data_IF_188433646301
#
_entry.id   IF_188433646301
#
_cell.length_a   1.000
_cell.length_b   1.000
_cell.length_c   1.000
_cell.angle_alpha   90.00
_cell.angle_beta   90.00
_cell.angle_gamma   90.00
#
_symmetry.space_group_name_H-M   'P 1'
#
loop_
_entity.id
_entity.type
_entity.pdbx_description
1 polymer ?
#
# COMPACT_ATOMS: atom_id res chain seq x y z
N UNK A 1 -19.21 -0.06 17.07
CA UNK A 1 -18.02 -1.11 16.01
C UNK A 1 -16.64 -1.29 17.16
N UNK A 2 -16.48 -2.48 17.61
CA UNK A 2 -15.30 -2.04 18.51
C UNK A 2 -14.43 -2.23 17.80
N UNK A 3 -12.66 -2.14 18.22
CA UNK A 3 -11.71 -2.09 18.04
C UNK A 3 -11.29 -3.46 17.66
N UNK A 4 -11.63 -4.45 18.59
CA UNK A 4 -11.35 -6.14 18.42
C UNK A 4 -12.18 -6.13 16.64
N UNK A 5 -13.20 -5.54 16.63
CA UNK A 5 -14.19 -5.91 15.55
C UNK A 5 -13.07 -5.31 14.38
N UNK A 6 -13.07 -3.66 14.29
CA UNK A 6 -12.10 -3.12 13.32
C UNK A 6 -11.02 -3.64 12.61
N UNK A 7 -10.07 -4.34 14.13
CA UNK A 7 -9.09 -4.57 13.67
C UNK A 7 -9.11 -6.11 12.87
N UNK A 8 -9.91 -6.88 13.40
CA UNK A 8 -10.48 -8.17 12.72
C UNK A 8 -11.37 -7.96 11.32
N UNK A 9 -11.58 -7.34 10.81
CA UNK A 9 -12.34 -6.84 9.93
C UNK A 9 -11.00 -6.38 8.62
N UNK A 10 -9.83 -5.75 9.08
CA UNK A 10 -8.82 -5.24 8.44
C UNK A 10 -8.10 -6.56 8.40
N UNK A 11 -7.96 -7.30 9.29
CA UNK A 11 -7.36 -8.57 9.21
C UNK A 11 -7.25 -9.54 8.45
N UNK A 12 -9.00 -10.03 8.20
CA UNK A 12 -9.38 -10.66 7.13
C UNK A 12 -10.00 -10.09 5.74
N UNK A 13 -9.57 -9.05 5.47
CA UNK A 13 -9.75 -8.07 4.11
C UNK A 13 -8.27 -8.47 3.32
N UNK A 14 -6.91 -8.82 4.28
CA UNK A 14 -5.80 -8.75 3.98
C UNK A 14 -5.37 -10.71 3.66
N UNK A 15 -6.23 -11.52 4.20
CA UNK A 15 -5.29 -12.41 4.77
C UNK A 15 -5.48 -13.62 3.52
N UNK A 16 -4.87 -13.86 2.76
CA UNK A 16 -4.95 -14.67 1.91
C UNK A 16 -5.95 -16.14 1.73
N UNK A 17 -6.75 -16.74 0.77
CA UNK A 17 -7.04 -17.80 1.17
C UNK A 17 -6.18 -18.80 1.42
N UNK A 18 -6.18 -19.55 2.69
CA UNK A 18 -5.35 -20.98 3.22
C UNK A 18 -6.25 -21.98 1.84
N UNK A 19 -5.26 -22.10 1.07
CA UNK A 19 -5.20 -23.51 0.26
C UNK A 19 -5.19 -25.03 1.00
N UNK A 20 -6.59 -25.06 1.20
CA UNK A 20 -6.83 -26.29 1.60
C UNK A 20 -6.38 -27.50 0.95
N UNK A 21 -5.21 -27.83 1.72
CA UNK A 21 -4.23 -29.44 1.51
C UNK A 21 -5.23 -30.51 1.20
N UNK A 22 -5.66 -31.17 0.14
CA UNK A 22 -6.25 -32.33 0.10
C UNK A 22 -5.53 -33.40 0.87
N UNK A 23 -5.96 -34.05 2.20
CA UNK A 23 -5.91 -35.19 2.34
C UNK A 23 -5.59 -36.77 1.20
N UNK A 24 -4.00 -37.04 0.78
CA UNK A 24 -4.03 -38.41 0.17
C UNK A 24 -4.35 -39.44 0.91
N UNK A 25 -5.31 -40.11 1.02
CA UNK A 25 -5.29 -41.28 1.77
C UNK A 25 -4.29 -42.96 0.69
N UNK A 26 -3.27 -42.96 1.54
CA UNK A 26 -2.16 -43.83 0.95
C UNK A 26 -3.09 -45.43 0.58
N UNK A 27 -3.13 -45.73 -0.30
CA UNK A 27 -3.46 -47.30 -0.49
C UNK A 27 -3.43 -47.93 -1.85
N UNK A 28 -1.68 -48.04 -2.31
CA UNK A 28 -1.67 -49.52 -2.92
C UNK A 28 -1.77 -49.53 -4.33
N UNK A 29 -0.41 -50.06 -4.99
CA UNK A 29 0.40 -51.09 -6.11
C UNK A 29 0.48 -50.38 -7.54
N UNK A 30 1.91 -50.57 -7.67
CA UNK A 30 2.17 -50.14 -8.94
C UNK A 30 2.25 -52.02 -10.13
N UNK A 31 1.87 -52.41 -11.07
CA UNK A 31 3.28 -52.18 -12.16
C UNK A 31 3.28 -52.19 -13.11
N UNK A 32 4.71 -51.29 -13.53
CA UNK A 32 5.17 -51.54 -15.16
C UNK A 32 4.59 -51.59 -16.34
N UNK A 33 4.91 -50.46 -17.23
CA UNK A 33 5.15 -50.60 -18.43
C UNK A 33 5.42 -49.57 -19.56
N UNK A 34 6.61 -49.52 -20.51
CA UNK A 34 6.71 -48.64 -21.33
C UNK A 34 6.18 -48.20 -22.25
N UNK A 35 5.63 -47.13 -22.48
CA UNK A 35 5.70 -46.10 -23.84
C UNK A 35 5.56 -44.90 -24.74
N UNK A 36 6.42 -44.41 -25.32
CA UNK A 36 6.17 -42.57 -25.27
C UNK A 36 5.07 -42.02 -26.06
N UNK A 37 5.00 -40.84 -25.70
CA UNK A 37 4.14 -39.89 -26.46
C UNK A 37 2.53 -39.67 -25.63
N UNK A 38 2.31 -38.32 -25.30
CA UNK A 38 1.45 -37.62 -25.11
C UNK A 38 1.43 -36.39 -24.49
N UNK A 39 1.83 -35.12 -25.03
CA UNK A 39 1.38 -34.03 -24.33
C UNK A 39 0.70 -33.93 -23.64
N UNK A 40 0.72 -33.95 -22.05
CA UNK A 40 -0.55 -33.64 -21.23
C UNK A 40 -0.43 -32.38 -21.24
N UNK A 41 -1.17 -31.72 -22.26
CA UNK A 41 -1.66 -30.62 -21.90
C UNK A 41 -1.77 -30.39 -19.91
N UNK A 42 -1.03 -29.57 -19.70
CA UNK A 42 -1.44 -29.98 -18.31
C UNK A 42 -3.15 -28.49 -18.50
N UNK A 43 -4.21 -29.16 -17.84
CA UNK A 43 -5.79 -28.76 -17.76
C UNK A 43 -5.38 -26.90 -17.26
N UNK A 44 -5.39 -26.43 -18.26
CA UNK A 44 -5.18 -24.45 -18.02
C UNK A 44 -6.83 -24.44 -17.43
N UNK A 45 -6.36 -24.61 -16.05
CA UNK A 45 -7.45 -24.37 -14.81
C UNK A 45 -7.52 -22.83 -15.25
N UNK A 46 -8.95 -22.27 -15.39
CA UNK A 46 -8.96 -21.12 -16.01
C UNK A 46 -8.61 -20.14 -13.84
N UNK A 47 -7.42 -20.25 -14.09
CA UNK A 47 -6.42 -19.51 -12.63
C UNK A 47 -6.35 -17.99 -12.60
N UNK A 48 -6.63 -17.60 -14.22
CA UNK A 48 -6.16 -16.34 -14.22
C UNK A 48 -6.92 -15.20 -13.23
N UNK A 49 -8.06 -15.45 -13.41
CA UNK A 49 -9.50 -14.48 -12.79
C UNK A 49 -8.90 -14.90 -10.61
N UNK A 50 -7.86 -15.43 -10.43
CA UNK A 50 -7.31 -16.36 -9.04
C UNK A 50 -6.62 -15.56 -8.66
N UNK A 51 -5.67 -15.65 -9.77
CA UNK A 51 -3.77 -14.60 -10.11
C UNK A 51 -3.98 -13.65 -10.13
N UNK A 52 -5.26 -12.67 -11.13
CA UNK A 52 -4.97 -11.58 -11.26
C UNK A 52 -5.95 -10.20 -9.98
N UNK A 53 -6.57 -11.45 -9.43
CA UNK A 53 -7.23 -11.28 -7.95
C UNK A 53 -6.32 -10.84 -6.88
N UNK A 54 -5.51 -12.32 -6.99
CA UNK A 54 -4.30 -11.88 -6.04
C UNK A 54 -3.33 -11.01 -5.69
N UNK A 55 -2.65 -10.89 -7.42
CA UNK A 55 -1.76 -9.82 -7.86
C UNK A 55 -2.44 -8.35 -7.22
N UNK A 56 -3.63 -7.97 -7.39
CA UNK A 56 -3.89 -6.99 -7.22
C UNK A 56 -4.24 -6.79 -5.93
N UNK A 57 -5.18 -7.49 -5.09
CA UNK A 57 -5.16 -7.66 -3.68
C UNK A 57 -3.85 -7.73 -2.75
N UNK A 58 -2.80 -8.28 -3.29
CA UNK A 58 -1.26 -8.06 -2.42
C UNK A 58 -0.48 -6.92 -2.76
N UNK A 59 -1.16 -6.39 -3.95
CA UNK A 59 -0.37 -4.75 -4.00
C UNK A 59 1.02 -5.37 -5.03
N UNK A 60 0.96 -6.63 -5.11
CA UNK A 60 2.73 -6.87 -5.74
C UNK A 60 2.69 -6.46 -7.53
N UNK A 61 1.66 -6.61 -8.32
CA UNK A 61 1.26 -5.57 -9.54
C UNK A 61 1.70 -4.32 -9.57
N UNK A 62 1.58 -3.47 -8.59
CA UNK A 62 2.03 -2.27 -8.48
C UNK A 62 3.33 -2.20 -8.12
N UNK A 63 3.93 -3.19 -7.41
CA UNK A 63 5.65 -2.61 -7.68
C UNK A 63 7.07 -3.49 -8.71
N UNK A 64 5.75 -4.54 -9.31
CA UNK A 64 6.27 -5.00 -10.25
C UNK A 64 6.28 -4.44 -11.77
N UNK A 65 5.41 -3.30 -12.15
CA UNK A 65 5.11 -2.34 -13.30
C UNK A 65 6.15 -1.08 -12.82
N UNK A 66 6.30 -1.03 -11.44
CA UNK A 66 7.40 -0.03 -10.99
C UNK A 66 8.87 -0.31 -11.34
N UNK A 67 9.32 -1.42 -10.96
CA UNK A 67 10.67 -1.88 -10.99
C UNK A 67 10.59 -2.00 -12.23
N UNK A 68 9.50 -2.65 -13.50
CA UNK A 68 9.98 -2.45 -14.73
C UNK A 68 10.30 -1.27 -15.21
N UNK A 69 9.56 -0.10 -15.17
CA UNK A 69 9.63 1.18 -15.43
C UNK A 69 11.06 1.47 -14.97
N UNK A 70 11.54 1.04 -14.25
CA UNK A 70 13.09 1.54 -13.21
C UNK A 70 14.30 0.65 -13.97
N UNK A 71 14.30 -0.40 -13.81
CA UNK A 71 14.97 -1.54 -15.33
C UNK A 71 14.96 -0.53 -16.57
N UNK A 72 13.95 -0.11 -17.28
CA UNK A 72 13.95 1.07 -18.25
C UNK A 72 14.53 1.51 -18.10
N UNK A 73 14.48 2.46 -17.26
CA UNK A 73 15.27 3.69 -17.29
C UNK A 73 16.46 4.03 -17.17
N UNK A 74 16.84 2.92 -15.73
CA UNK A 74 18.05 2.88 -15.05
C UNK A 74 19.49 2.08 -15.70
N UNK A 75 18.48 1.03 -16.38
CA UNK A 75 19.58 -0.22 -17.68
C UNK A 75 20.86 -0.43 -16.48
N UNK A 76 20.52 -0.88 -15.49
CA UNK A 76 21.39 -1.22 -14.19
C UNK A 76 22.18 -2.89 -14.88
N UNK A 77 23.91 -2.45 -14.52
CA UNK A 77 24.58 -3.57 -14.96
C UNK A 77 24.76 -4.80 -14.34
N UNK A 78 23.55 -4.67 -13.60
CA UNK A 78 23.47 -6.29 -12.62
C UNK A 78 21.89 -6.24 -12.21
N UNK A 79 20.84 -6.81 -12.87
CA UNK A 79 19.66 -6.77 -13.16
C UNK A 79 18.85 -7.71 -12.09
N UNK A 80 19.54 -8.63 -11.71
CA UNK A 80 19.03 -9.50 -10.77
C UNK A 80 19.23 -9.19 -9.22
N UNK A 81 20.15 -8.21 -9.13
CA UNK A 81 20.94 -7.32 -7.75
C UNK A 81 20.07 -6.63 -7.60
N UNK A 82 19.78 -5.62 -8.66
CA UNK A 82 18.49 -4.21 -8.99
C UNK A 82 17.32 -5.33 -7.95
N UNK A 83 16.78 -5.84 -9.08
CA UNK A 83 15.58 -6.80 -8.65
C UNK A 83 14.97 -7.18 -7.39
N UNK A 84 16.54 -8.07 -6.80
CA UNK A 84 16.20 -7.75 -5.73
C UNK A 84 16.23 -7.22 -4.33
N UNK A 85 17.43 -6.22 -4.47
CA UNK A 85 17.28 -4.60 -3.65
C UNK A 85 16.01 -4.33 -3.31
N UNK A 86 15.52 -4.06 -4.81
CA UNK A 86 13.94 -3.20 -5.20
C UNK A 86 13.32 -3.81 -4.18
N UNK A 87 12.67 -5.32 -3.95
CA UNK A 87 11.56 -6.26 -3.17
C UNK A 87 12.44 -6.17 -2.02
N UNK A 88 13.51 -6.15 -1.71
CA UNK A 88 14.12 -6.18 -0.27
C UNK A 88 13.71 -4.63 0.65
N UNK A 89 13.61 -3.80 -0.69
CA UNK A 89 12.76 -2.13 0.12
C UNK A 89 11.83 -2.18 0.40
N UNK A 90 11.08 -2.72 -0.48
CA UNK A 90 9.57 -2.98 -0.07
C UNK A 90 9.46 -3.47 1.02
N UNK A 91 9.53 -5.07 1.03
CA UNK A 91 9.68 -5.90 2.80
C UNK A 91 10.03 -5.14 3.58
N UNK A 92 11.25 -4.13 3.60
CA UNK A 92 11.73 -3.49 4.96
C UNK A 92 10.50 -2.32 4.45
N UNK A 93 9.94 -1.67 4.05
CA UNK A 93 9.10 -0.74 3.83
C UNK A 93 9.66 0.81 3.54
N UNK A 94 11.05 0.55 2.95
CA UNK A 94 12.10 1.76 2.90
C UNK A 94 11.54 2.01 1.13
N UNK A 95 11.06 1.44 0.36
CA UNK A 95 11.25 2.10 -1.09
C UNK A 95 10.32 3.04 -1.34
N UNK A 96 9.47 3.74 -0.03
CA UNK A 96 9.10 5.02 -0.57
C UNK A 96 9.77 6.17 -0.44
N UNK A 97 10.87 5.86 0.48
CA UNK A 97 11.80 7.31 0.64
C UNK A 97 12.44 7.91 -0.68
N UNK A 98 12.66 9.12 -1.03
CA UNK A 98 12.57 9.82 -1.95
C UNK A 98 12.12 9.52 -3.40
N UNK A 99 10.79 9.29 -2.66
CA UNK A 99 9.42 9.38 -3.88
C UNK A 99 8.58 10.01 -4.55
N UNK A 100 8.28 10.10 -5.05
CA UNK A 100 7.28 11.12 -5.34
C UNK A 100 5.80 10.57 -4.77
N UNK A 101 4.57 11.65 -4.14
CA UNK A 101 3.54 11.72 -4.24
C UNK A 101 2.69 10.44 -4.73
N UNK A 102 3.00 10.63 -5.78
CA UNK A 102 2.07 9.99 -6.61
C UNK A 102 2.84 8.08 -6.37
N UNK A 103 3.87 7.64 -6.60
CA UNK A 103 4.34 6.78 -5.91
C UNK A 103 3.68 5.88 -4.32
N UNK A 104 3.80 7.15 -3.80
CA UNK A 104 3.56 7.05 -2.28
C UNK A 104 2.42 6.79 -1.73
N UNK A 105 1.10 7.17 -2.74
CA UNK A 105 -0.49 7.46 -2.52
C UNK A 105 -0.68 5.75 -3.17
N UNK A 106 0.51 5.53 -4.35
CA UNK A 106 -0.14 4.55 -5.32
C UNK A 106 -0.86 3.26 -4.78
N UNK A 107 -0.47 2.65 -3.32
CA UNK A 107 -0.57 1.51 -2.72
C UNK A 107 -1.56 1.72 -1.40
N UNK A 108 -1.72 0.87 -0.74
CA UNK A 108 -2.08 1.16 0.55
C UNK A 108 -0.69 0.64 1.57
N UNK A 109 -0.01 -0.30 1.02
CA UNK A 109 1.34 -0.88 1.46
C UNK A 109 2.24 0.52 1.57
N UNK A 110 2.34 1.04 0.84
CA UNK A 110 3.17 2.30 0.40
C UNK A 110 2.34 3.34 1.18
N UNK A 111 1.41 3.62 1.46
CA UNK A 111 1.07 4.55 2.43
C UNK A 111 1.69 4.53 3.68
N UNK A 112 0.79 2.57 3.79
CA UNK A 112 1.62 2.23 5.62
C UNK A 112 2.96 2.67 5.55
N UNK A 113 3.91 1.99 4.75
CA UNK A 113 5.04 2.18 4.83
C UNK A 113 5.70 3.54 4.78
N UNK A 114 5.17 4.67 4.28
CA UNK A 114 5.18 6.10 4.21
C UNK A 114 4.88 6.72 5.93
N UNK A 115 3.42 6.45 6.43
CA UNK A 115 3.72 6.48 8.02
C UNK A 115 4.35 6.23 9.30
N UNK A 116 5.07 4.86 8.65
CA UNK A 116 5.89 4.15 9.13
C UNK A 116 7.39 5.02 9.45
N UNK A 117 7.81 5.49 8.08
CA UNK A 117 8.60 6.46 7.70
C UNK A 117 8.66 7.56 8.77
N UNK A 118 7.75 8.08 8.58
CA UNK A 118 7.48 9.65 9.07
C UNK A 118 7.64 9.22 10.27
N UNK A 119 6.90 8.48 11.24
CA UNK A 119 7.28 8.07 12.29
C UNK A 119 8.72 8.20 13.09
N UNK A 120 9.32 7.47 12.21
CA UNK A 120 11.19 6.83 11.98
C UNK A 120 11.77 8.17 12.07
N UNK A 121 11.41 9.01 11.29
CA UNK A 121 12.23 10.20 11.05
C UNK A 121 12.34 11.13 12.24
N UNK A 122 11.15 11.25 12.62
CA UNK A 122 10.66 12.60 14.00
C UNK A 122 10.27 11.77 14.98
N UNK A 123 11.45 10.54 15.33
CA UNK A 123 11.51 9.93 16.52
C UNK A 123 12.38 10.67 17.40
N UNK A 124 13.20 11.47 17.03
CA UNK A 124 13.98 12.16 17.82
C UNK A 124 13.00 13.43 18.40
N UNK A 125 12.43 14.32 17.70
CA UNK A 125 11.43 15.47 17.85
C UNK A 125 10.40 14.68 19.18
N UNK A 126 10.89 16.26 19.98
CA UNK A 126 9.25 15.67 21.35
C UNK A 126 8.23 16.01 20.32
N UNK A 127 7.46 14.64 20.76
CA UNK A 127 5.74 14.57 20.26
C UNK A 127 4.93 15.52 20.97
N UNK A 128 5.30 16.50 22.16
CA UNK A 128 4.10 17.49 23.07
C UNK A 128 4.89 18.82 22.16
N UNK A 129 5.67 18.97 21.30
CA UNK A 129 6.28 20.16 20.56
C UNK A 129 5.17 20.78 19.98
N UNK A 130 4.96 21.77 20.55
CA UNK A 130 3.76 22.65 19.73
C UNK A 130 4.06 23.37 18.02
N UNK A 131 3.21 23.01 17.04
CA UNK A 131 4.33 23.30 15.57
C UNK A 131 2.40 23.71 15.35
N UNK A 132 2.59 24.74 14.21
CA UNK A 132 1.73 25.51 13.25
C UNK A 132 1.62 24.43 11.90
N UNK A 133 0.35 24.44 11.50
CA UNK A 133 0.17 23.22 10.31
C UNK A 133 0.79 24.07 9.17
N UNK A 134 1.83 25.01 9.13
CA UNK A 134 2.73 25.45 8.21
C UNK A 134 4.08 24.54 8.74
N UNK A 135 4.51 24.60 9.63
CA UNK A 135 5.77 23.94 9.98
C UNK A 135 5.50 22.25 9.55
N UNK A 136 4.71 22.08 10.16
CA UNK A 136 4.15 20.74 10.14
C UNK A 136 4.24 20.30 8.73
N UNK A 137 3.82 21.27 7.55
CA UNK A 137 3.52 20.86 6.02
C UNK A 137 5.33 20.91 5.78
N UNK A 138 5.75 21.83 6.36
CA UNK A 138 7.44 21.96 5.90
C UNK A 138 8.34 20.63 6.16
N UNK A 139 7.74 20.01 7.40
CA UNK A 139 8.59 18.46 7.87
C UNK A 139 7.86 17.89 6.44
N UNK A 140 6.75 17.48 6.45
CA UNK A 140 6.14 16.20 5.89
C UNK A 140 6.52 16.54 4.13
N UNK A 141 7.36 17.96 3.80
CA UNK A 141 7.59 18.20 2.83
C UNK A 141 9.02 17.89 2.32
N UNK A 142 9.61 17.93 3.20
CA UNK A 142 11.61 17.01 3.65
C UNK A 142 11.33 15.65 3.60
N UNK A 143 9.95 14.78 3.54
CA UNK A 143 9.68 13.63 3.60
C UNK A 143 9.59 13.62 2.27
N UNK A 144 8.64 13.73 1.52
CA UNK A 144 7.92 14.04 0.28
C UNK A 144 7.73 15.31 -0.83
N UNK A 145 8.61 15.93 -1.27
CA UNK A 145 8.35 17.06 -1.61
C UNK A 145 7.21 17.52 -2.15
N UNK A 146 6.70 16.92 -3.17
CA UNK A 146 5.31 16.88 -4.06
C UNK A 146 4.16 16.79 -2.96
N UNK A 147 4.04 16.53 -1.93
CA UNK A 147 3.02 16.03 -1.25
C UNK A 147 2.12 17.24 -1.15
N UNK A 148 0.57 16.91 -1.76
CA UNK A 148 -0.42 17.84 -1.83
C UNK A 148 -0.75 18.47 -0.41
N UNK A 149 -0.71 19.96 -0.45
CA UNK A 149 -0.98 20.81 1.08
C UNK A 149 -2.65 20.11 1.21
N UNK A 150 -3.60 20.43 0.25
CA UNK A 150 -5.08 19.74 0.28
C UNK A 150 -5.01 18.72 0.89
N UNK A 151 -3.99 17.79 1.26
CA UNK A 151 -4.09 16.46 2.21
C UNK A 151 -3.89 17.18 3.50
N UNK A 152 -3.14 18.06 4.14
CA UNK A 152 -2.81 18.46 5.48
C UNK A 152 -3.92 19.49 5.54
N UNK A 153 -4.44 20.42 5.19
CA UNK A 153 -5.66 21.12 5.15
C UNK A 153 -6.90 19.92 5.53
N UNK A 154 -6.95 19.06 4.93
CA UNK A 154 -7.93 17.94 5.34
C UNK A 154 -7.60 17.45 6.47
N UNK A 155 -6.67 17.01 7.01
CA UNK A 155 -6.04 16.36 7.86
C UNK A 155 -6.51 17.21 9.31
N UNK A 156 -6.19 18.51 9.27
CA UNK A 156 -6.21 19.77 9.96
C UNK A 156 -7.12 20.15 10.15
N UNK A 157 -8.24 19.84 9.36
CA UNK A 157 -8.97 20.32 9.01
C UNK A 157 -10.32 20.86 10.70
N UNK A 158 -10.14 19.87 11.08
CA UNK A 158 -11.02 19.69 12.52
C UNK A 158 -10.14 20.74 13.67
N UNK A 159 -8.88 21.22 13.91
CA UNK A 159 -8.22 21.60 15.25
C UNK A 159 -8.85 23.41 14.77
N UNK A 160 -9.11 23.82 16.08
CA UNK A 160 -9.34 24.81 16.45
C UNK A 160 -8.18 26.27 16.01
N UNK A 161 -8.83 27.42 15.52
CA UNK A 161 -7.71 28.31 15.32
C UNK A 161 -7.42 29.04 16.28
N UNK A 162 -6.53 29.63 16.04
CA UNK A 162 -5.68 30.36 17.43
C UNK A 162 -6.04 32.06 17.24
N UNK A 163 -6.29 33.12 17.89
CA UNK A 163 -6.15 34.58 17.87
C UNK A 163 -5.54 34.72 16.79
N UNK A 164 -4.23 34.02 16.00
CA UNK A 164 -3.54 34.68 15.08
C UNK A 164 -4.62 34.16 13.96
N UNK A 165 -5.00 33.63 13.59
CA UNK A 165 -5.91 32.69 13.15
C UNK A 165 -4.78 31.42 12.57
N UNK A 166 -3.89 31.36 13.10
CA UNK A 166 -2.99 30.16 12.75
C UNK A 166 -3.64 29.10 13.84
N UNK A 167 -3.96 27.57 13.17
CA UNK A 167 -3.90 26.23 14.10
C UNK A 167 -2.85 25.80 14.23
N UNK A 168 -2.83 25.34 15.25
CA UNK A 168 -1.38 25.00 16.27
C UNK A 168 -1.86 23.99 17.43
N UNK A 169 -1.25 22.41 17.37
CA UNK A 169 -1.30 21.30 17.43
C UNK A 169 0.24 20.70 18.03
N UNK A 170 0.28 20.04 19.06
CA UNK A 170 1.34 18.81 19.31
C UNK A 170 1.73 17.76 17.94
N UNK A 171 3.58 17.93 17.91
CA UNK A 171 3.77 17.11 16.42
C UNK A 171 2.87 15.08 17.11
N UNK A 172 2.54 15.35 18.17
CA UNK A 172 1.81 14.02 18.06
C UNK A 172 0.15 14.15 17.44
N UNK A 173 -0.40 14.93 17.92
CA UNK A 173 -1.65 15.13 17.30
C UNK A 173 -1.61 15.17 15.65
N UNK A 174 -0.81 15.82 15.15
CA UNK A 174 -0.81 16.23 13.61
C UNK A 174 -0.24 15.26 13.44
N UNK A 175 0.49 14.05 13.98
CA UNK A 175 0.89 13.29 12.67
C UNK A 175 -0.48 11.85 12.81
N UNK A 176 -0.87 11.67 14.26
CA UNK A 176 -1.75 11.14 13.99
C UNK A 176 -3.05 11.49 13.30
N UNK A 177 -3.65 12.83 13.55
CA UNK A 177 -4.71 13.28 12.54
C UNK A 177 -4.25 12.95 10.43
N UNK A 178 -3.14 13.39 10.57
CA UNK A 178 -2.33 13.12 9.27
C UNK A 178 -2.39 11.73 8.97
N UNK A 179 -2.12 10.87 9.54
CA UNK A 179 -2.17 9.31 9.37
C UNK A 179 -3.17 8.88 9.35
N UNK A 180 -3.96 8.86 9.68
CA UNK A 180 -5.67 9.01 9.76
C UNK A 180 -6.32 9.09 8.43
N UNK A 181 -5.81 10.74 8.18
CA UNK A 181 -6.12 10.85 6.48
C UNK A 181 -6.04 10.32 5.55
N UNK A 182 -4.55 10.45 5.37
CA UNK A 182 -3.44 9.88 4.34
C UNK A 182 -4.31 8.37 4.20
N UNK A 183 -4.14 7.74 5.06
CA UNK A 183 -3.89 5.97 5.14
C UNK A 183 -6.05 5.91 4.65
N UNK A 184 -7.23 6.54 5.00
CA UNK A 184 -8.10 6.25 5.02
C UNK A 184 -8.67 7.21 3.45
N UNK A 185 -8.30 8.15 3.52
CA UNK A 185 -8.31 8.87 2.04
C UNK A 185 -8.43 8.40 0.39
N UNK A 186 -8.23 6.76 0.45
CA UNK A 186 -8.64 6.13 -0.28
C UNK A 186 -10.11 5.95 -0.59
N UNK A 187 -10.97 6.16 0.51
CA UNK A 187 -12.28 6.28 0.08
C UNK A 187 -13.03 7.36 -0.16
N UNK A 188 -12.49 8.53 -0.62
CA UNK A 188 -13.08 9.95 -1.23
C UNK A 188 -12.38 9.20 -2.75
N UNK A 189 -11.35 9.01 -3.28
CA UNK A 189 -11.11 8.66 -4.68
C UNK A 189 -12.11 7.47 -5.16
N UNK A 190 -12.08 6.27 -4.31
CA UNK A 190 -13.00 5.07 -5.07
C UNK A 190 -14.95 5.44 -4.85
N UNK A 191 -14.95 6.32 -3.58
CA UNK A 191 -16.29 6.57 -3.43
C UNK A 191 -17.06 7.54 -5.08
N UNK A 192 -15.88 8.69 -4.86
CA UNK A 192 -15.87 9.49 -6.15
C UNK A 192 -16.06 8.94 -7.75
N UNK A 193 -15.37 8.00 -7.86
CA UNK A 193 -15.20 6.78 -9.36
C UNK A 193 -16.41 6.04 -9.46
N UNK A 194 -16.95 5.37 -8.36
CA UNK A 194 -18.19 4.80 -7.95
C UNK A 194 -19.38 5.71 -8.53
N UNK A 195 -19.65 6.60 -7.67
CA UNK A 195 -20.92 7.71 -7.53
C UNK A 195 -20.62 8.23 -9.39
N UNK A 196 -19.57 8.36 -10.15
CA UNK A 196 -19.31 9.04 -11.72
C UNK A 196 -19.83 7.32 -12.35
N UNK A 197 -19.68 6.23 -11.74
CA UNK A 197 -19.63 5.15 -12.35
C UNK A 197 -21.77 4.38 -12.53
N UNK A 198 -22.15 5.11 -11.49
CA UNK A 198 -23.53 4.95 -10.98
C UNK A 198 -24.15 5.90 -11.03
N UNK A 199 -23.52 7.30 -11.60
CA UNK A 199 -24.63 8.41 -12.22
C UNK A 199 -24.25 8.36 -14.01
N UNK A 200 -23.48 7.63 -14.35
CA UNK A 200 -23.74 7.67 -16.14
C UNK A 200 -24.35 6.40 -16.32
N UNK A 201 -24.93 5.25 -15.73
CA UNK A 201 -26.24 4.63 -16.00
C UNK A 201 -27.86 5.04 -15.57
N UNK A 202 -28.03 6.21 -15.28
CA UNK A 202 -29.41 6.58 -15.28
C UNK A 202 -29.73 7.40 -16.19
N UNK A 203 -29.06 8.09 -17.11
CA UNK A 203 -29.27 8.67 -18.45
C UNK A 203 -29.67 7.58 -19.52
#
# INVERSE_FOLDING_TARGET
MSRLEAENLIANAYRAPATDSVRENATATVPSGSKLRTLARLPSRNTASSNDFYLQQSGVQFYVDDLVRQLQDKRPDQPAQFIANYFAAVAKGSNVKNRSFEYVNGCLQNRAAFIAQLQRSYVKIDHDMMLSVGDFTEMLHCQCSDLPTQLVRQATGHLPENEDGQRRASLRTLLTAFSACFFFNVFEQGARYLQRKCGNQRQ
#
